data_IF_153469185751
#
_entry.id   IF_153469185751
#
_cell.length_a   1.000
_cell.length_b   1.000
_cell.length_c   1.000
_cell.angle_alpha   90.00
_cell.angle_beta   90.00
_cell.angle_gamma   90.00
#
_symmetry.space_group_name_H-M   'P 1'
#
loop_
_entity.id
_entity.type
_entity.pdbx_description
1 polymer ?
#
# COMPACT_ATOMS: atom_id res chain seq x y z
N UNK A 1 -26.27 36.22 -28.09
CA UNK A 1 -25.57 36.85 -27.09
C UNK A 1 -24.87 35.56 -26.11
N UNK A 2 -24.49 34.74 -27.44
CA UNK A 2 -23.81 33.15 -26.75
C UNK A 2 -22.31 33.14 -27.44
N UNK A 3 -21.52 34.18 -27.52
CA UNK A 3 -20.52 33.71 -28.54
C UNK A 3 -19.45 34.18 -26.86
N UNK A 4 -19.47 34.11 -25.70
CA UNK A 4 -18.85 34.26 -24.48
C UNK A 4 -18.36 33.14 -23.48
N UNK A 5 -19.09 31.89 -23.68
CA UNK A 5 -18.40 30.71 -22.76
C UNK A 5 -17.83 29.68 -23.77
N UNK A 6 -18.28 29.57 -25.02
CA UNK A 6 -17.33 28.45 -25.47
C UNK A 6 -15.80 29.40 -26.23
N UNK A 7 -15.72 31.00 -25.74
CA UNK A 7 -14.25 30.91 -25.79
C UNK A 7 -13.87 31.24 -24.88
N UNK A 8 -13.98 30.77 -23.12
CA UNK A 8 -13.28 30.21 -22.11
C UNK A 8 -12.95 28.62 -21.85
N UNK A 9 -13.94 27.87 -22.61
CA UNK A 9 -13.28 26.24 -22.63
C UNK A 9 -11.97 26.41 -23.88
N UNK A 10 -11.83 26.83 -24.23
CA UNK A 10 -10.62 27.06 -25.26
C UNK A 10 -9.32 27.61 -24.69
N UNK A 11 -8.99 28.12 -23.41
CA UNK A 11 -8.33 28.67 -23.03
C UNK A 11 -7.07 27.71 -22.14
N UNK A 12 -7.54 26.21 -21.39
CA UNK A 12 -6.84 25.59 -20.97
C UNK A 12 -6.38 24.30 -22.17
N UNK A 13 -5.47 24.58 -22.68
CA UNK A 13 -4.96 23.59 -23.42
C UNK A 13 -4.44 22.59 -22.82
N UNK A 14 -5.07 21.08 -22.48
CA UNK A 14 -4.64 20.16 -21.86
C UNK A 14 -3.23 20.10 -21.71
N UNK A 15 -2.34 19.50 -20.78
CA UNK A 15 -1.07 19.41 -20.82
C UNK A 15 -0.86 18.19 -20.74
N UNK A 16 -0.08 18.15 -21.73
CA UNK A 16 0.40 16.29 -22.21
C UNK A 16 2.18 16.28 -21.54
N UNK A 17 1.93 15.17 -21.08
CA UNK A 17 2.93 14.68 -20.10
C UNK A 17 3.26 13.18 -20.30
N UNK A 18 4.68 13.31 -20.82
CA UNK A 18 5.25 11.71 -21.03
C UNK A 18 5.66 10.99 -20.18
N UNK A 19 5.16 10.00 -19.98
CA UNK A 19 4.76 9.01 -19.02
C UNK A 19 5.92 7.75 -19.21
N UNK A 20 7.06 7.99 -18.88
CA UNK A 20 8.23 6.66 -18.93
C UNK A 20 8.42 5.42 -18.30
N UNK A 21 8.92 4.70 -19.01
CA UNK A 21 8.81 3.28 -18.03
C UNK A 21 9.57 3.59 -16.32
N UNK A 22 8.79 2.68 -15.78
CA UNK A 22 9.27 3.16 -14.02
C UNK A 22 8.69 4.61 -14.07
N UNK A 23 9.40 5.25 -12.29
CA UNK A 23 8.17 6.05 -11.65
C UNK A 23 8.28 7.46 -12.12
N UNK A 24 7.03 8.18 -12.31
CA UNK A 24 7.02 9.39 -12.51
C UNK A 24 6.07 9.90 -12.04
N UNK A 25 6.42 11.38 -11.68
CA UNK A 25 5.36 11.97 -10.62
C UNK A 25 4.98 12.65 -11.59
N UNK A 26 3.75 12.78 -11.40
CA UNK A 26 2.21 13.64 -12.57
C UNK A 26 1.82 14.64 -11.62
N UNK A 27 1.67 15.91 -11.95
CA UNK A 27 0.03 16.56 -11.34
C UNK A 27 -0.92 16.49 -11.85
N UNK A 28 -2.22 16.14 -11.46
CA UNK A 28 -3.55 16.14 -11.99
C UNK A 28 -3.98 17.37 -12.28
N UNK A 29 -4.37 17.94 -13.23
CA UNK A 29 -4.86 18.97 -13.88
C UNK A 29 -5.62 19.67 -14.13
N UNK A 30 -7.02 18.61 -14.04
CA UNK A 30 -8.26 18.97 -14.35
C UNK A 30 -8.88 19.40 -13.32
N UNK A 31 -9.84 20.20 -13.30
CA UNK A 31 -10.03 21.79 -12.11
C UNK A 31 -10.87 20.93 -11.04
N UNK A 32 -11.41 19.82 -11.77
CA UNK A 32 -12.32 19.01 -10.84
C UNK A 32 -12.33 17.57 -10.54
N UNK A 33 -12.65 17.17 -9.60
CA UNK A 33 -12.13 15.69 -9.17
C UNK A 33 -12.82 14.49 -9.89
N UNK A 34 -11.78 13.49 -10.11
CA UNK A 34 -12.28 12.48 -11.24
C UNK A 34 -11.99 11.07 -10.55
N UNK A 35 -12.72 9.96 -11.18
CA UNK A 35 -12.33 8.67 -11.17
C UNK A 35 -10.76 8.26 -11.32
N UNK A 36 -10.13 7.68 -10.19
CA UNK A 36 -8.69 7.10 -10.56
C UNK A 36 -8.58 6.12 -11.87
N UNK A 37 -9.43 4.70 -11.93
CA UNK A 37 -9.99 4.18 -12.70
C UNK A 37 -9.61 4.38 -13.92
N UNK A 38 -11.25 5.58 -14.16
CA UNK A 38 -11.76 6.11 -15.73
C UNK A 38 -10.53 6.50 -15.54
N UNK A 39 -9.57 7.54 -15.01
CA UNK A 39 -8.88 8.24 -15.50
C UNK A 39 -7.89 7.79 -16.25
N UNK A 40 -7.11 6.28 -15.83
CA UNK A 40 -6.43 5.61 -16.14
C UNK A 40 -6.80 4.62 -17.08
N UNK A 41 -8.06 4.25 -17.27
CA UNK A 41 -8.48 3.30 -18.19
C UNK A 41 -7.42 2.25 -19.29
N UNK A 42 -7.52 3.50 -20.17
CA UNK A 42 -6.68 3.33 -21.37
C UNK A 42 -5.65 3.27 -21.55
N UNK A 43 -4.38 3.63 -20.47
CA UNK A 43 -3.32 2.91 -19.83
C UNK A 43 -3.23 1.59 -19.09
N UNK A 44 -4.11 1.12 -18.46
CA UNK A 44 -4.37 0.33 -17.31
C UNK A 44 -3.78 -0.70 -17.34
N UNK A 45 -3.32 -1.49 -18.33
CA UNK A 45 -2.45 -2.23 -18.85
C UNK A 45 -0.84 -1.95 -18.52
N UNK A 46 -0.71 -1.02 -18.64
CA UNK A 46 0.97 -0.22 -18.66
C UNK A 46 0.98 0.44 -17.24
N UNK A 47 0.20 0.33 -16.42
CA UNK A 47 0.22 1.12 -15.15
C UNK A 47 0.80 -0.15 -13.87
N UNK A 48 1.60 -0.39 -13.41
CA UNK A 48 1.57 -0.92 -12.43
C UNK A 48 0.85 -0.76 -10.98
N UNK A 49 1.14 0.49 -10.54
CA UNK A 49 0.49 1.00 -9.58
C UNK A 49 0.37 2.80 -9.45
N UNK A 50 -0.51 2.94 -9.18
CA UNK A 50 -0.39 4.66 -8.36
C UNK A 50 -0.79 4.73 -7.18
N UNK A 51 0.10 5.96 -6.80
CA UNK A 51 0.26 6.37 -5.16
C UNK A 51 -0.39 7.76 -5.09
N UNK A 52 -0.68 8.20 -4.10
CA UNK A 52 -1.27 9.59 -3.88
C UNK A 52 -0.45 10.03 -2.73
N UNK A 53 -0.14 11.40 -2.21
CA UNK A 53 0.77 11.90 -1.11
C UNK A 53 0.37 11.14 0.32
N UNK A 54 -0.49 10.40 0.13
CA UNK A 54 -1.32 9.92 1.88
C UNK A 54 -1.17 8.22 1.52
N UNK A 55 -0.40 7.82 0.81
CA UNK A 55 -0.24 6.47 0.76
C UNK A 55 -1.25 5.30 0.48
N UNK A 56 -2.16 6.04 -0.26
CA UNK A 56 -3.41 5.54 -1.03
C UNK A 56 -3.06 5.18 -2.37
N UNK A 57 -3.65 3.79 -2.97
CA UNK A 57 -3.02 3.59 -3.77
C UNK A 57 -4.09 2.66 -5.14
N UNK A 58 -3.99 2.92 -6.54
CA UNK A 58 -4.32 2.51 -7.41
C UNK A 58 -3.81 1.40 -8.20
N UNK A 59 -4.56 0.16 -8.32
CA UNK A 59 -3.31 -0.91 -8.38
C UNK A 59 -4.49 -1.93 -9.43
N UNK A 60 -4.21 -1.43 -11.04
CA UNK A 60 -5.10 -2.24 -12.02
C UNK A 60 -4.78 -3.51 -11.83
N UNK A 61 -4.04 -4.44 -11.72
CA UNK A 61 -3.70 -5.45 -12.45
C UNK A 61 -4.98 -6.45 -11.24
N UNK A 62 -5.19 -6.09 -9.61
CA UNK A 62 -6.11 -6.52 -8.53
C UNK A 62 -7.52 -5.61 -8.71
N UNK A 63 -7.26 -4.65 -9.53
CA UNK A 63 -8.89 -4.39 -9.63
C UNK A 63 -8.92 -3.71 -8.24
N UNK A 64 -8.09 -3.15 -7.70
CA UNK A 64 -8.22 -2.35 -6.56
C UNK A 64 -7.96 -0.53 -6.47
N UNK A 65 -8.73 0.02 -6.19
CA UNK A 65 -9.07 1.80 -6.20
C UNK A 65 -8.86 2.15 -4.88
N UNK A 66 -7.60 2.61 -3.97
CA UNK A 66 -7.65 2.67 -2.49
C UNK A 66 -7.58 4.31 -2.68
N UNK A 67 -7.53 4.92 -4.05
CA UNK A 67 -7.35 6.50 -3.68
C UNK A 67 -8.73 6.98 -4.37
N UNK A 68 -9.32 6.51 -5.24
CA UNK A 68 -10.80 6.60 -5.02
C UNK A 68 -10.81 7.87 -6.31
N UNK A 69 -10.85 9.18 -5.95
CA UNK A 69 -10.90 10.39 -7.11
C UNK A 69 -9.70 11.06 -7.15
N UNK A 70 -9.30 11.51 -8.54
CA UNK A 70 -8.19 12.38 -8.34
C UNK A 70 -8.76 13.65 -8.25
N UNK A 71 -7.78 14.30 -7.00
CA UNK A 71 -8.32 15.95 -6.33
C UNK A 71 -7.36 16.88 -7.30
N UNK A 72 -8.15 18.04 -8.03
CA UNK A 72 -7.09 19.02 -8.59
C UNK A 72 -6.36 19.80 -7.50
N UNK A 73 -5.43 20.05 -8.25
CA UNK A 73 -3.79 20.47 -6.95
C UNK A 73 -2.93 19.48 -6.34
N UNK A 74 -3.15 18.15 -6.87
CA UNK A 74 -2.49 17.04 -6.13
C UNK A 74 -1.78 17.00 -6.94
N UNK A 75 -0.54 15.66 -6.78
CA UNK A 75 0.35 15.22 -7.08
C UNK A 75 0.46 13.44 -7.30
N UNK A 76 0.83 12.79 -7.75
CA UNK A 76 0.67 11.30 -7.97
C UNK A 76 1.52 10.45 -8.79
N UNK A 77 1.93 9.76 -7.82
CA UNK A 77 3.81 9.40 -8.68
C UNK A 77 2.66 7.87 -9.26
N UNK A 78 3.35 7.71 -10.37
CA UNK A 78 3.23 6.37 -11.40
C UNK A 78 3.85 5.35 -11.71
N UNK A 79 4.21 3.92 -11.25
CA UNK A 79 4.93 3.19 -11.64
C UNK A 79 4.39 2.16 -12.81
N UNK A 80 5.01 2.97 -13.84
CA UNK A 80 4.66 2.05 -15.55
C UNK A 80 5.39 1.20 -16.10
N UNK A 81 4.78 0.26 -16.62
CA UNK A 81 5.69 -0.72 -17.22
C UNK A 81 6.08 -0.99 -18.68
N UNK A 82 5.57 0.21 -19.41
CA UNK A 82 5.87 0.45 -20.81
C UNK A 82 5.67 2.45 -21.12
N UNK A 83 6.15 3.09 -21.98
CA UNK A 83 6.43 4.19 -22.06
C UNK A 83 4.99 4.73 -22.80
N UNK A 84 4.31 5.96 -22.56
CA UNK A 84 3.27 6.60 -22.65
C UNK A 84 3.54 8.01 -23.24
N UNK A 85 3.48 8.19 -24.27
CA UNK A 85 4.13 9.56 -25.12
C UNK A 85 2.51 10.54 -25.01
N UNK A 86 2.32 12.08 -24.58
CA UNK A 86 1.45 12.87 -25.14
C UNK A 86 0.18 12.28 -23.90
N UNK A 87 0.68 11.44 -22.85
CA UNK A 87 -0.83 11.08 -22.08
C UNK A 87 -1.44 12.97 -21.25
N UNK A 88 -2.59 12.52 -21.34
CA UNK A 88 -3.49 14.10 -21.54
C UNK A 88 -4.67 13.46 -20.14
N UNK A 89 -4.60 14.24 -18.98
CA UNK A 89 -6.29 14.04 -18.37
C UNK A 89 -7.54 14.70 -19.45
N UNK A 90 -8.84 13.94 -19.70
CA UNK A 90 -10.12 14.21 -20.38
C UNK A 90 -10.77 14.42 -19.35
N UNK A 91 -12.39 15.21 -19.47
CA UNK A 91 -13.20 15.30 -19.38
C UNK A 91 -13.66 13.69 -19.56
N UNK A 92 -14.25 13.45 -18.28
CA UNK A 92 -15.00 11.86 -18.47
C UNK A 92 -16.66 11.89 -18.23
N UNK A 93 -16.74 13.56 -18.07
CA UNK A 93 -18.05 13.58 -17.77
C UNK A 93 -18.84 13.18 -16.25
N UNK A 94 -18.46 12.76 -15.16
CA UNK A 94 -18.24 11.84 -13.97
C UNK A 94 -18.35 10.06 -14.06
N UNK A 95 -17.78 9.67 -15.25
CA UNK A 95 -17.60 8.23 -15.49
C UNK A 95 -16.81 7.72 -14.30
N UNK A 96 -17.64 6.75 -13.88
CA UNK A 96 -16.87 5.88 -12.86
C UNK A 96 -16.64 4.46 -13.60
N UNK A 97 -15.79 4.14 -12.72
CA UNK A 97 -15.30 2.34 -13.20
C UNK A 97 -15.03 1.84 -11.95
N UNK A 98 -16.21 0.95 -11.51
CA UNK A 98 -16.70 -0.11 -10.66
C UNK A 98 -15.18 -1.16 -10.73
N UNK A 99 -14.35 -1.12 -9.40
CA UNK A 99 -13.73 -2.41 -9.63
C UNK A 99 -13.80 -3.39 -8.92
N UNK A 100 -13.55 -5.37 -9.21
CA UNK A 100 -13.50 -5.88 -8.36
C UNK A 100 -12.10 -6.61 -8.15
N UNK A 101 -12.27 -5.56 -6.56
CA UNK A 101 -11.05 -6.68 -5.68
C UNK A 101 -10.62 -8.01 -6.03
N UNK A 102 -9.19 -8.29 -6.33
CA UNK A 102 -8.85 -9.87 -6.64
C UNK A 102 -7.35 -9.94 -5.57
N UNK A 103 -7.91 -10.93 -5.12
CA UNK A 103 -6.56 -11.46 -4.04
C UNK A 103 -5.25 -11.94 -4.89
N UNK A 104 -4.01 -11.84 -4.42
CA UNK A 104 -3.57 -12.43 -5.49
C UNK A 104 -3.29 -14.18 -5.27
N UNK A 105 -3.07 -14.61 -5.93
CA UNK A 105 -2.56 -16.76 -5.77
C UNK A 105 -1.56 -16.53 -4.86
N UNK A 106 -0.67 -16.12 -4.83
CA UNK A 106 0.78 -16.31 -3.78
C UNK A 106 0.00 -15.71 -2.63
N UNK A 107 -1.40 -16.09 -2.02
CA UNK A 107 -1.71 -15.21 -0.73
C UNK A 107 -2.20 -16.48 -0.29
N UNK A 108 -2.39 -17.28 -1.15
CA UNK A 108 -2.86 -18.84 -0.68
C UNK A 108 -1.83 -19.80 -0.27
N UNK A 109 -0.53 -19.59 -0.90
CA UNK A 109 0.82 -20.18 -0.68
C UNK A 109 1.52 -19.76 0.29
N UNK A 110 0.56 -18.94 1.56
CA UNK A 110 1.19 -18.26 2.34
C UNK A 110 0.98 -19.39 3.78
N UNK A 111 2.28 -19.36 4.40
CA UNK A 111 2.39 -20.40 5.71
C UNK A 111 0.99 -19.64 6.71
N UNK A 112 0.31 -20.33 6.91
CA UNK A 112 -0.75 -19.72 7.94
C UNK A 112 -0.23 -19.51 9.19
N UNK A 113 0.74 -20.42 9.88
CA UNK A 113 1.89 -20.15 10.70
C UNK A 113 3.13 -19.54 10.49
N UNK A 114 2.54 -18.35 11.52
CA UNK A 114 3.94 -17.31 11.66
C UNK A 114 4.88 -17.97 12.74
N UNK A 115 6.07 -18.08 13.00
CA UNK A 115 6.64 -18.26 13.91
C UNK A 115 6.59 -17.74 15.57
N UNK A 116 5.89 -16.87 15.35
CA UNK A 116 5.23 -16.36 16.62
C UNK A 116 4.12 -16.97 16.61
N UNK A 117 3.42 -17.58 16.93
CA UNK A 117 2.24 -17.57 16.22
C UNK A 117 2.32 -19.04 17.11
N UNK A 118 3.10 -20.12 17.66
CA UNK A 118 3.84 -20.87 18.83
C UNK A 118 4.15 -20.49 19.39
N UNK A 119 3.97 -20.71 21.19
CA UNK A 119 5.00 -20.38 22.15
C UNK A 119 5.53 -21.25 22.19
N UNK A 120 6.81 -20.15 22.08
CA UNK A 120 8.40 -20.57 21.90
C UNK A 120 9.11 -20.37 23.50
N UNK A 121 9.81 -21.43 24.35
CA UNK A 121 10.94 -20.47 25.16
C UNK A 121 11.73 -19.78 24.66
N UNK A 122 12.30 -18.80 25.01
CA UNK A 122 13.43 -18.26 24.15
C UNK A 122 14.58 -18.08 25.30
N UNK A 123 14.13 -17.93 26.60
CA UNK A 123 15.07 -17.72 27.75
C UNK A 123 14.70 -18.14 29.22
N UNK A 124 15.99 -18.83 29.55
CA UNK A 124 15.54 -18.92 31.07
C UNK A 124 16.73 -18.34 32.32
N UNK A 125 16.05 -17.46 33.14
CA UNK A 125 16.70 -15.92 33.89
C UNK A 125 16.86 -16.74 34.97
N UNK A 126 17.52 -16.21 35.70
CA UNK A 126 17.72 -16.21 37.38
C UNK A 126 16.95 -14.94 38.07
N UNK A 127 17.02 -14.81 39.31
CA UNK A 127 16.56 -13.71 39.81
C UNK A 127 17.29 -11.84 39.22
N UNK A 128 18.06 -12.28 38.86
CA UNK A 128 19.39 -11.33 39.01
C UNK A 128 19.71 -11.18 37.55
N UNK A 129 18.33 -11.64 36.84
CA UNK A 129 18.49 -11.73 35.21
C UNK A 129 19.31 -11.87 34.10
N UNK A 130 20.31 -13.23 35.15
CA UNK A 130 21.04 -13.77 34.33
C UNK A 130 20.87 -14.87 33.74
N UNK A 131 20.82 -15.65 32.42
CA UNK A 131 20.81 -16.21 31.37
C UNK A 131 21.15 -18.02 32.54
N UNK A 132 20.32 -19.05 32.55
CA UNK A 132 20.67 -19.67 33.55
C UNK A 132 20.60 -21.34 32.91
N UNK A 133 21.22 -22.03 33.18
CA UNK A 133 20.86 -23.84 32.71
C UNK A 133 20.00 -23.93 34.42
N UNK A 134 18.70 -24.53 33.83
CA UNK A 134 17.75 -24.94 34.83
C UNK A 134 18.44 -25.95 36.12
N UNK A 135 19.32 -27.19 35.31
CA UNK A 135 19.51 -28.68 35.45
C UNK A 135 21.23 -27.69 37.02
N UNK A 136 21.60 -27.02 36.68
CA UNK A 136 22.61 -26.92 37.71
C UNK A 136 22.29 -25.77 38.88
N UNK A 137 21.38 -25.65 38.65
CA UNK A 137 20.48 -24.26 40.11
C UNK A 137 19.86 -25.46 41.10
N UNK A 138 20.62 -24.39 42.33
CA UNK A 138 20.00 -24.77 44.04
C UNK A 138 18.40 -25.02 44.20
N UNK A 139 18.27 -26.00 44.65
CA UNK A 139 16.84 -25.95 45.02
C UNK A 139 16.20 -25.01 45.92
N UNK A 140 15.06 -24.23 45.46
CA UNK A 140 14.72 -23.32 45.95
C UNK A 140 14.67 -21.72 45.48
N UNK A 141 15.48 -21.82 44.15
CA UNK A 141 16.48 -20.63 43.21
C UNK A 141 14.70 -20.80 42.04
N UNK A 142 14.65 -19.24 42.02
CA UNK A 142 13.85 -18.73 41.00
C UNK A 142 13.90 -18.52 39.65
N UNK A 143 13.08 -19.62 38.77
CA UNK A 143 13.50 -19.60 37.33
C UNK A 143 12.60 -18.71 36.84
N UNK A 144 12.86 -17.66 35.62
CA UNK A 144 12.06 -17.07 35.06
C UNK A 144 12.28 -17.91 33.49
N UNK A 145 10.58 -17.96 32.95
CA UNK A 145 10.94 -18.83 31.77
C UNK A 145 10.26 -17.81 30.70
N UNK A 146 11.30 -17.05 29.93
CA UNK A 146 10.57 -16.08 28.78
C UNK A 146 9.64 -16.87 27.35
N UNK A 147 9.16 -16.08 27.18
CA UNK A 147 8.34 -16.93 25.92
C UNK A 147 8.83 -15.58 24.72
N UNK A 148 8.11 -15.97 23.23
CA UNK A 148 8.60 -15.22 22.19
C UNK A 148 6.93 -14.58 22.33
N UNK A 149 6.21 -14.80 22.47
CA UNK A 149 4.75 -13.76 22.86
C UNK A 149 4.88 -13.03 23.78
N UNK A 150 6.16 -12.99 24.61
CA UNK A 150 6.92 -11.48 25.82
C UNK A 150 6.21 -12.47 27.24
N UNK A 151 5.26 -13.41 27.37
CA UNK A 151 4.51 -14.24 28.74
C UNK A 151 6.39 -14.47 29.54
N UNK A 152 5.46 -14.66 30.58
CA UNK A 152 6.66 -14.80 31.45
C UNK A 152 6.51 -16.00 32.68
N UNK A 153 6.65 -16.74 32.80
CA UNK A 153 6.30 -18.23 33.68
C UNK A 153 7.91 -17.86 34.86
N UNK A 154 7.20 -17.82 36.16
CA UNK A 154 7.67 -17.95 37.31
C UNK A 154 7.73 -19.59 37.50
N UNK A 155 8.68 -20.32 38.08
CA UNK A 155 8.88 -21.73 38.62
C UNK A 155 10.04 -21.48 39.81
N UNK A 156 10.00 -22.11 40.87
CA UNK A 156 11.07 -22.88 41.88
C UNK A 156 11.79 -24.45 41.29
N UNK A 157 12.93 -24.28 41.61
CA UNK A 157 13.33 -25.65 41.59
C UNK A 157 13.42 -26.25 42.66
N UNK A 158 12.43 -27.90 42.17
CA UNK A 158 12.24 -28.49 43.29
C UNK A 158 13.38 -28.98 44.45
#
# INVERSE_FOLDING_TARGET
MEASYDSLLLISTPISVDLYQGWNLIGYTLPFEQNTAACFDEISNKIHIVKSNWGYMYWPEFGFNGIGDLLPGQGYQVLMREEVNDFMFTNLDGLRIELNETVPEWVNDLPLIHPNDIKTLVKVLNSLGQEVNPENQNSGTILLYLYNDGSVTKKIVP
#
